data_IF_632916246128
#
_entry.id   IF_632916246128
#
_cell.length_a   1.000
_cell.length_b   1.000
_cell.length_c   1.000
_cell.angle_alpha   90.00
_cell.angle_beta   90.00
_cell.angle_gamma   90.00
#
_symmetry.space_group_name_H-M   'P 1'
#
loop_
_entity.id
_entity.type
_entity.pdbx_description
1 polymer ?
#
# COMPACT_ATOMS: atom_id res chain seq x y z
N UNK A 1 -1.12 72.21 -32.15
CA UNK A 1 -2.54 71.71 -31.42
C UNK A 1 -2.42 71.83 -30.24
N UNK A 2 -3.96 71.91 -29.69
CA UNK A 2 -3.76 72.41 -28.41
C UNK A 2 -5.46 71.96 -27.88
N UNK A 3 -5.38 70.88 -26.61
CA UNK A 3 -6.77 70.50 -26.13
C UNK A 3 -8.09 69.70 -27.22
N UNK A 4 -8.52 68.99 -26.52
CA UNK A 4 -9.05 67.91 -24.90
C UNK A 4 -10.17 66.87 -25.41
N UNK A 5 -9.71 66.17 -25.00
CA UNK A 5 -11.57 65.78 -24.38
C UNK A 5 -11.23 64.22 -23.82
N UNK A 6 -11.59 64.52 -22.24
CA UNK A 6 -11.99 63.25 -21.57
C UNK A 6 -12.83 62.42 -22.08
N UNK A 7 -12.69 61.03 -21.57
CA UNK A 7 -13.80 60.50 -20.95
C UNK A 7 -13.22 58.91 -20.25
N UNK A 8 -13.11 59.39 -18.62
CA UNK A 8 -12.69 57.97 -17.68
C UNK A 8 -13.78 57.20 -18.08
N UNK A 9 -13.48 55.63 -18.26
CA UNK A 9 -14.40 54.41 -17.91
C UNK A 9 -13.40 53.38 -17.32
N UNK A 10 -14.21 53.62 -15.67
CA UNK A 10 -13.34 52.64 -14.64
C UNK A 10 -14.03 50.86 -14.98
N UNK A 11 -12.80 50.26 -14.74
CA UNK A 11 -12.66 48.99 -14.81
C UNK A 11 -12.67 48.55 -13.44
N UNK A 12 -13.75 48.56 -12.00
CA UNK A 12 -12.68 47.94 -11.21
C UNK A 12 -13.01 46.39 -11.89
N UNK A 13 -11.91 45.83 -11.58
CA UNK A 13 -11.21 44.39 -12.59
C UNK A 13 -10.93 43.76 -10.32
N UNK A 14 -12.20 43.18 -9.45
CA UNK A 14 -11.65 43.07 -8.51
C UNK A 14 -10.43 41.89 -8.49
N UNK A 15 -9.64 42.36 -7.47
CA UNK A 15 -9.11 41.12 -7.00
C UNK A 15 -9.11 39.83 -6.65
N UNK A 16 -9.04 39.26 -7.19
CA UNK A 16 -9.20 37.84 -6.64
C UNK A 16 -7.71 36.84 -6.44
N UNK A 17 -7.91 37.32 -5.18
CA UNK A 17 -6.81 36.54 -4.32
C UNK A 17 -6.66 34.69 -4.79
N UNK A 18 -6.21 34.01 -5.71
CA UNK A 18 -6.16 33.09 -5.35
C UNK A 18 -5.73 32.60 -4.28
N UNK A 19 -5.61 32.68 -3.19
CA UNK A 19 -4.59 31.63 -2.22
C UNK A 19 -4.75 30.16 -2.66
N UNK A 20 -3.60 29.98 -3.31
CA UNK A 20 -3.05 28.68 -3.57
C UNK A 20 -2.64 28.00 -2.65
N UNK A 21 -3.44 27.67 -1.62
CA UNK A 21 -2.88 26.73 -0.62
C UNK A 21 -2.48 25.54 -1.17
N UNK A 22 -1.17 25.62 -0.83
CA UNK A 22 0.02 24.48 -1.04
C UNK A 22 -0.94 23.40 -0.06
N UNK A 23 -2.11 22.48 -0.72
CA UNK A 23 -2.29 21.31 -0.41
C UNK A 23 -1.05 20.31 0.42
N UNK A 24 -0.93 20.40 1.24
CA UNK A 24 0.55 19.58 2.21
C UNK A 24 -0.42 18.00 1.33
N UNK A 25 0.58 17.21 0.88
CA UNK A 25 0.04 15.90 0.80
C UNK A 25 0.05 15.47 2.07
N UNK A 26 -0.91 14.97 2.68
CA UNK A 26 -1.73 14.47 3.57
C UNK A 26 -0.69 13.10 3.95
N UNK A 27 0.23 13.31 4.57
CA UNK A 27 0.82 12.02 5.36
C UNK A 27 0.02 10.86 5.76
N UNK A 28 -0.11 10.31 4.80
CA UNK A 28 -1.21 8.62 5.30
C UNK A 28 -0.97 8.56 6.34
N UNK A 29 -1.88 8.37 7.20
CA UNK A 29 -1.29 8.23 8.75
C UNK A 29 -0.77 6.61 8.21
N UNK A 30 0.45 6.24 9.58
CA UNK A 30 0.31 5.26 8.85
C UNK A 30 -0.52 4.17 9.28
N UNK A 31 -1.07 3.37 8.18
CA UNK A 31 -1.73 2.10 8.43
C UNK A 31 -1.65 1.23 9.41
N UNK A 32 -2.72 1.10 10.58
CA UNK A 32 -2.30 0.59 12.03
C UNK A 32 -1.82 -0.50 12.03
N UNK A 33 -0.71 -1.07 12.54
CA UNK A 33 -0.34 -2.45 12.27
C UNK A 33 -1.15 -3.34 13.57
N UNK A 34 -2.07 -4.33 12.27
CA UNK A 34 -2.21 -5.83 13.07
C UNK A 34 -1.70 -6.60 13.12
N UNK A 35 -1.61 -6.45 15.20
CA UNK A 35 -0.16 -7.78 15.07
C UNK A 35 -1.20 -9.02 15.63
N UNK A 36 -0.05 -9.95 14.83
CA UNK A 36 -0.65 -11.74 15.31
C UNK A 36 0.40 -12.34 15.85
N UNK A 37 -0.02 -13.99 15.77
CA UNK A 37 0.76 -15.17 15.96
C UNK A 37 2.05 -15.15 15.58
N UNK A 38 3.00 -16.01 15.28
CA UNK A 38 4.14 -16.25 14.71
C UNK A 38 3.77 -16.90 13.34
N UNK A 39 2.48 -17.95 13.30
CA UNK A 39 2.07 -18.07 11.96
C UNK A 39 0.45 -17.08 11.86
N UNK A 40 0.68 -16.19 10.82
CA UNK A 40 -0.01 -15.03 10.27
C UNK A 40 -0.70 -14.87 9.24
N UNK A 41 -1.76 -15.20 8.66
CA UNK A 41 -2.26 -14.93 7.34
C UNK A 41 -3.30 -13.45 7.43
N UNK A 42 -2.64 -12.49 6.03
CA UNK A 42 -3.56 -11.53 5.98
C UNK A 42 -4.34 -12.10 4.55
N UNK A 43 -5.54 -11.68 4.44
CA UNK A 43 -6.25 -11.63 3.36
C UNK A 43 -7.05 -9.82 3.08
N UNK A 44 -7.35 -10.07 1.62
CA UNK A 44 -7.99 -9.20 0.86
C UNK A 44 -9.12 -9.65 -0.17
N UNK A 45 -10.30 -9.10 0.24
CA UNK A 45 -11.15 -9.82 -0.91
C UNK A 45 -11.92 -8.27 -1.58
N UNK A 46 -12.03 -8.37 -3.06
CA UNK A 46 -12.93 -7.75 -3.64
C UNK A 46 -14.71 -8.39 -4.03
N UNK A 47 -15.61 -7.76 -3.59
CA UNK A 47 -16.97 -8.13 -4.02
C UNK A 47 -16.86 -8.15 -5.41
N UNK A 48 -16.81 -7.41 -6.29
CA UNK A 48 -16.98 -6.89 -7.86
C UNK A 48 -15.78 -6.23 -8.46
N UNK A 49 -14.73 -6.67 -9.23
CA UNK A 49 -14.80 -8.31 -9.56
C UNK A 49 -14.74 -8.79 -8.29
N UNK A 50 -15.34 -10.68 -7.91
CA UNK A 50 -14.62 -11.52 -6.83
C UNK A 50 -13.56 -12.16 -6.66
N UNK A 51 -12.43 -11.14 -6.53
CA UNK A 51 -10.97 -11.47 -6.28
C UNK A 51 -10.89 -11.66 -4.96
N UNK A 52 -9.95 -12.88 -4.68
CA UNK A 52 -9.89 -13.31 -2.94
C UNK A 52 -7.55 -12.93 -3.09
N UNK A 53 -7.16 -12.73 -2.38
CA UNK A 53 -6.13 -12.65 -1.76
C UNK A 53 -5.37 -13.26 -0.55
N UNK A 54 -4.39 -13.86 0.01
CA UNK A 54 -3.71 -14.42 0.85
C UNK A 54 -3.02 -14.35 0.99
N UNK A 55 -2.04 -13.68 1.96
CA UNK A 55 -0.42 -13.62 2.02
C UNK A 55 -0.54 -14.49 3.46
N UNK A 56 0.75 -15.38 3.71
CA UNK A 56 0.87 -16.16 4.70
C UNK A 56 2.63 -16.08 5.37
N UNK A 57 2.85 -15.64 6.56
CA UNK A 57 4.31 -15.71 6.84
C UNK A 57 4.02 -16.39 7.86
N UNK A 58 4.92 -17.56 7.63
CA UNK A 58 5.63 -18.68 9.52
C UNK A 58 6.74 -17.91 10.02
N UNK A 59 6.51 -17.50 11.26
CA UNK A 59 7.97 -16.88 11.35
C UNK A 59 8.62 -17.90 12.23
N UNK A 60 8.10 -19.27 12.74
CA UNK A 60 8.91 -20.28 13.26
C UNK A 60 9.20 -21.29 12.16
N UNK A 61 9.33 -21.14 11.24
CA UNK A 61 9.78 -21.90 10.19
C UNK A 61 10.97 -22.69 10.46
N UNK A 62 12.17 -21.42 10.53
CA UNK A 62 13.47 -21.96 11.42
C UNK A 62 14.06 -20.69 12.37
N UNK A 63 15.17 -21.47 12.32
CA UNK A 63 15.34 -20.27 13.73
C UNK A 63 15.50 -18.89 13.75
N UNK A 64 16.03 -18.50 11.91
CA UNK A 64 16.41 -17.88 11.84
C UNK A 64 15.62 -16.86 11.06
N UNK A 65 14.95 -17.70 10.03
CA UNK A 65 14.22 -17.14 8.98
C UNK A 65 12.83 -17.29 8.62
N UNK A 66 12.10 -17.23 8.21
CA UNK A 66 10.56 -17.22 7.87
C UNK A 66 10.09 -18.05 6.92
N UNK A 67 8.95 -18.27 6.28
CA UNK A 67 8.46 -18.77 5.19
C UNK A 67 6.87 -18.02 4.90
N UNK A 68 7.24 -17.30 3.83
CA UNK A 68 5.91 -17.00 3.46
C UNK A 68 5.42 -17.56 1.76
N UNK A 69 4.45 -17.42 1.74
CA UNK A 69 3.35 -17.64 1.03
C UNK A 69 2.41 -16.47 0.28
N UNK A 70 2.20 -16.76 -0.84
CA UNK A 70 1.22 -15.48 -1.57
C UNK A 70 0.17 -16.77 -2.29
N UNK A 71 -1.29 -16.23 -2.47
CA UNK A 71 -2.30 -16.90 -3.83
C UNK A 71 -3.07 -15.34 -3.92
N UNK A 72 -3.88 -16.07 -5.09
CA UNK A 72 -4.70 -14.76 -5.24
C UNK A 72 -5.54 -15.76 -6.33
N UNK A 73 -7.13 -15.74 -6.36
CA UNK A 73 -7.90 -15.76 -7.16
C UNK A 73 -8.42 -14.68 -8.37
N UNK A 74 -8.38 -15.27 -9.67
CA UNK A 74 -8.40 -14.05 -10.78
C UNK A 74 -7.60 -13.37 -11.29
N UNK A 75 -6.70 -12.82 -10.87
CA UNK A 75 -5.69 -12.30 -11.61
C UNK A 75 -4.09 -12.27 -10.66
N UNK A 76 -4.07 -13.07 -9.83
CA UNK A 76 -2.90 -13.14 -8.92
C UNK A 76 -2.82 -12.04 -8.21
N UNK A 77 -1.36 -12.44 -6.98
CA UNK A 77 -1.82 -11.24 -5.88
C UNK A 77 -0.03 -11.31 -5.52
N UNK A 78 0.34 -10.31 -4.99
CA UNK A 78 1.67 -10.19 -4.32
C UNK A 78 1.73 -9.92 -2.76
N UNK A 79 2.52 -10.59 -2.01
CA UNK A 79 2.74 -9.92 -0.46
C UNK A 79 4.07 -8.59 -0.86
N UNK A 80 3.35 -8.10 -0.01
CA UNK A 80 4.34 -6.65 0.45
C UNK A 80 4.98 -7.35 2.09
N UNK A 81 6.48 -7.21 2.40
CA UNK A 81 6.83 -7.34 3.13
C UNK A 81 8.28 -6.52 3.83
N UNK A 82 8.36 -6.47 5.13
CA UNK A 82 9.74 -6.42 5.52
C UNK A 82 10.34 -7.43 6.11
N UNK A 83 12.28 -7.41 6.55
CA UNK A 83 12.30 -8.37 7.01
C UNK A 83 13.34 -7.66 7.96
N UNK A 84 13.27 -8.51 9.04
CA UNK A 84 14.18 -7.82 10.07
C UNK A 84 15.82 -7.08 9.70
N UNK A 85 16.62 -6.03 10.14
CA UNK A 85 17.38 -5.45 9.85
C UNK A 85 17.77 -4.96 8.37
N UNK A 86 16.22 -4.86 7.29
CA UNK A 86 16.48 -4.39 6.21
C UNK A 86 15.22 -3.03 5.93
N UNK A 87 15.54 -2.19 5.68
CA UNK A 87 14.33 -1.35 5.25
C UNK A 87 13.78 -1.19 4.37
N UNK A 88 14.25 -1.68 3.17
CA UNK A 88 13.62 -2.57 1.96
C UNK A 88 12.39 -3.14 1.95
N UNK A 89 10.99 -2.67 1.49
CA UNK A 89 10.01 -3.73 1.06
C UNK A 89 10.77 -4.57 -0.14
N UNK A 90 9.84 -5.86 0.38
CA UNK A 90 9.89 -7.05 -0.61
C UNK A 90 8.79 -7.48 -0.94
N UNK A 91 8.72 -8.19 -2.33
CA UNK A 91 7.57 -8.43 -2.47
C UNK A 91 7.83 -10.05 -3.47
N UNK A 92 6.55 -11.08 -2.96
CA UNK A 92 6.57 -12.27 -3.63
C UNK A 92 5.40 -12.41 -4.69
N UNK A 93 5.39 -13.07 -5.48
CA UNK A 93 3.87 -12.69 -6.63
C UNK A 93 3.40 -14.06 -6.55
N UNK A 94 2.03 -14.35 -6.73
CA UNK A 94 1.56 -15.44 -7.00
C UNK A 94 1.42 -15.32 -8.47
N UNK A 95 0.84 -16.57 -9.32
CA UNK A 95 0.30 -16.47 -10.75
C UNK A 95 -1.06 -16.28 -10.58
N UNK A 96 -1.78 -15.66 -11.61
CA UNK A 96 -3.47 -15.98 -11.64
C UNK A 96 -3.89 -17.38 -11.22
N UNK A 97 -5.09 -17.69 -10.17
CA UNK A 97 -5.77 -18.30 -9.76
C UNK A 97 -4.88 -19.58 -8.78
N UNK A 98 -3.60 -19.05 -8.53
CA UNK A 98 -2.42 -20.33 -8.13
C UNK A 98 -1.76 -19.18 -6.93
N UNK A 99 -0.42 -20.00 -6.40
CA UNK A 99 0.30 -19.66 -4.92
C UNK A 99 1.52 -19.51 -5.94
N UNK A 100 2.36 -18.87 -4.63
CA UNK A 100 3.91 -19.24 -4.97
C UNK A 100 4.52 -18.62 -3.06
N UNK A 101 5.58 -19.33 -3.04
CA UNK A 101 5.96 -19.59 -1.24
C UNK A 101 7.94 -19.62 -1.32
N UNK A 102 7.99 -18.71 -0.62
CA UNK A 102 9.61 -18.78 -0.82
C UNK A 102 10.21 -18.74 1.00
N UNK A 103 11.04 -19.76 1.10
CA UNK A 103 11.64 -19.50 2.34
C UNK A 103 12.64 -17.83 2.37
N UNK A 104 12.51 -17.64 3.05
CA UNK A 104 13.51 -16.66 3.75
C UNK A 104 14.63 -16.79 4.85
N UNK A 105 15.92 -15.94 4.74
CA UNK A 105 17.02 -15.86 5.92
C UNK A 105 16.74 -15.26 6.90
N UNK A 106 15.77 -14.30 7.01
CA UNK A 106 14.98 -13.18 8.42
C UNK A 106 13.93 -13.43 8.55
N UNK A 107 13.70 -13.11 9.64
CA UNK A 107 12.41 -13.26 10.10
C UNK A 107 11.29 -12.10 9.63
N UNK A 108 10.53 -12.13 8.86
CA UNK A 108 9.19 -10.94 8.57
C UNK A 108 8.88 -10.06 9.71
N UNK A 109 8.97 -8.79 9.84
CA UNK A 109 8.65 -7.90 11.12
C UNK A 109 7.10 -7.43 10.75
N UNK A 110 6.66 -6.94 9.14
CA UNK A 110 5.80 -6.61 8.87
C UNK A 110 5.42 -7.03 7.41
N UNK A 111 4.00 -7.73 7.28
CA UNK A 111 3.91 -7.95 5.78
C UNK A 111 2.27 -7.81 5.51
N UNK A 112 1.85 -7.25 4.29
CA UNK A 112 0.84 -7.03 3.77
C UNK A 112 0.07 -8.13 2.26
N UNK A 113 -0.86 -8.36 2.18
CA UNK A 113 -1.26 -8.69 0.70
C UNK A 113 -2.27 -8.12 -0.30
N UNK A 114 -1.62 -7.67 -1.02
CA UNK A 114 -2.38 -7.23 -2.32
C UNK A 114 -2.65 -7.05 -3.89
N UNK A 115 -3.31 -6.95 -4.49
CA UNK A 115 -3.51 -7.39 -5.96
C UNK A 115 -4.72 -6.55 -6.55
N UNK A 116 -4.86 -6.58 -7.72
CA UNK A 116 -5.21 -5.87 -8.99
C UNK A 116 -6.66 -5.84 -8.48
N UNK A 117 -7.10 -4.24 -8.26
CA UNK A 117 -8.69 -4.07 -8.05
C UNK A 117 -10.05 -4.02 -9.27
N UNK A 118 -9.65 -4.61 -10.30
CA UNK A 118 -10.47 -4.94 -11.31
C UNK A 118 -10.30 -3.35 -11.97
N UNK A 119 -10.08 -1.72 -11.81
CA UNK A 119 -10.26 -0.80 -12.46
C UNK A 119 -8.97 0.03 -12.63
N UNK A 120 -7.91 -0.68 -11.96
CA UNK A 120 -6.48 -0.30 -12.66
C UNK A 120 -5.54 0.12 -11.59
N UNK A 121 -4.88 -1.04 -10.50
CA UNK A 121 -4.34 -0.55 -9.50
C UNK A 121 -4.86 -1.66 -8.46
N UNK A 122 -4.12 -1.38 -7.30
CA UNK A 122 -4.04 -2.92 -6.38
C UNK A 122 -5.02 -2.44 -5.14
N UNK A 123 -5.73 -3.45 -4.80
CA UNK A 123 -6.45 -3.45 -3.52
C UNK A 123 -5.37 -4.56 -2.57
N UNK A 124 -5.22 -3.39 -1.07
CA UNK A 124 -4.64 -4.48 -0.39
C UNK A 124 -5.24 -4.38 0.89
N UNK A 125 -4.55 -5.86 1.83
CA UNK A 125 -5.14 -5.80 3.15
C UNK A 125 -3.81 -4.56 4.00
N UNK A 126 -4.43 -4.34 5.32
CA UNK A 126 -3.82 -3.96 6.57
C UNK A 126 -2.63 -4.11 6.76
N UNK A 127 -1.57 -3.83 7.17
CA UNK A 127 -0.30 -4.05 7.56
C UNK A 127 -0.29 -5.00 8.73
N UNK A 128 0.29 -6.16 8.55
CA UNK A 128 0.34 -7.10 9.89
C UNK A 128 1.60 -7.21 10.39
N UNK A 129 1.53 -7.50 11.18
CA UNK A 129 3.07 -7.35 12.29
C UNK A 129 3.35 -8.89 12.96
N UNK A 130 3.50 -10.20 12.74
CA UNK A 130 3.61 -11.38 13.29
C UNK A 130 4.67 -11.01 14.24
N UNK A 131 4.58 -11.90 15.46
CA UNK A 131 5.21 -11.89 16.25
C UNK A 131 7.00 -12.64 16.14
N UNK A 132 8.02 -11.90 16.51
CA UNK A 132 9.01 -12.43 16.16
C UNK A 132 9.25 -13.90 16.86
N UNK A 133 9.61 -14.64 16.34
CA UNK A 133 9.83 -16.30 16.90
C UNK A 133 11.53 -15.93 17.52
N UNK A 134 11.20 -15.24 18.64
CA UNK A 134 12.84 -15.67 19.21
C UNK A 134 13.10 -16.94 19.67
N UNK A 135 14.25 -17.61 19.41
CA UNK A 135 14.87 -18.70 20.01
C UNK A 135 15.57 -18.75 21.49
#
# INVERSE_FOLDING_TARGET
MKLTRVATVAFAVGAAVVAAGTAQPAVAKPAELKYCDYICTAAAEITAPAYKYEAQVDNKHTATGSWIWVWGKGKGAHADYYQEGDDQMRQIFSPKNGSNSKELTRKVVQFRVCGPNGIGGDFCSDWWAPKPWRS
#
